data_IF_933867417977
#
_entry.id   IF_933867417977
#
_cell.length_a   1.000
_cell.length_b   1.000
_cell.length_c   1.000
_cell.angle_alpha   90.00
_cell.angle_beta   90.00
_cell.angle_gamma   90.00
#
_symmetry.space_group_name_H-M   'P 1'
#
loop_
_entity.id
_entity.type
_entity.pdbx_description
1 polymer ?
#
# COMPACT_ATOMS: atom_id res chain seq x y z
N UNK A 1 29.65 -19.38 -54.01
CA UNK A 1 28.44 -19.66 -54.67
C UNK A 1 27.12 -18.84 -53.98
N UNK A 2 27.51 -17.83 -54.79
CA UNK A 2 25.85 -16.65 -54.55
C UNK A 2 24.48 -16.64 -54.50
N UNK A 3 23.34 -16.71 -54.07
CA UNK A 3 22.37 -16.48 -54.57
C UNK A 3 21.41 -15.23 -53.10
N UNK A 4 21.49 -14.38 -53.82
CA UNK A 4 20.36 -13.69 -53.57
C UNK A 4 19.23 -13.55 -54.04
N UNK A 5 18.12 -13.56 -53.12
CA UNK A 5 16.76 -13.39 -53.84
C UNK A 5 15.63 -13.32 -52.34
N UNK A 6 15.23 -11.83 -52.51
CA UNK A 6 14.01 -10.82 -53.39
C UNK A 6 13.52 -10.01 -52.16
N UNK A 7 13.74 -9.14 -52.50
CA UNK A 7 13.01 -8.01 -51.71
C UNK A 7 11.69 -7.60 -52.94
N UNK A 8 10.27 -7.38 -51.94
CA UNK A 8 9.12 -7.16 -52.67
C UNK A 8 8.44 -5.92 -51.47
N UNK A 9 9.15 -5.20 -52.24
CA UNK A 9 8.08 -3.52 -51.92
C UNK A 9 6.80 -3.82 -52.23
N UNK A 10 6.06 -3.17 -51.52
CA UNK A 10 4.68 -2.54 -52.37
C UNK A 10 4.06 -1.36 -51.25
N UNK A 11 4.55 -0.53 -51.79
CA UNK A 11 3.77 1.14 -51.66
C UNK A 11 2.71 1.26 -52.01
N UNK A 12 1.73 1.97 -51.70
CA UNK A 12 0.65 2.51 -51.73
C UNK A 12 0.28 4.08 -50.96
N UNK A 13 0.70 5.17 -51.28
CA UNK A 13 0.15 5.74 -51.43
C UNK A 13 -0.91 6.62 -50.64
N UNK A 14 -0.64 7.57 -49.65
CA UNK A 14 -0.76 9.22 -49.96
C UNK A 14 -2.27 9.73 -50.24
N UNK A 15 -2.85 10.45 -49.48
CA UNK A 15 -3.73 11.55 -50.15
C UNK A 15 -3.42 12.11 -49.04
N UNK A 16 -3.22 13.42 -48.98
CA UNK A 16 -3.17 14.69 -48.16
C UNK A 16 -4.72 15.54 -48.94
N UNK A 17 -5.63 16.14 -48.08
CA UNK A 17 -6.61 16.78 -48.61
C UNK A 17 -6.19 18.07 -47.71
N UNK A 18 -6.21 18.86 -47.55
CA UNK A 18 -5.87 20.11 -47.12
C UNK A 18 -6.75 21.17 -47.41
N UNK A 19 -7.50 21.64 -47.06
CA UNK A 19 -8.66 22.83 -47.63
C UNK A 19 -8.63 24.01 -46.31
N UNK A 20 -7.59 25.18 -46.56
CA UNK A 20 -7.90 26.74 -45.85
C UNK A 20 -8.84 27.05 -46.42
N UNK A 21 -9.84 27.48 -46.01
CA UNK A 21 -10.82 28.80 -46.17
C UNK A 21 -10.27 29.72 -45.12
N UNK A 22 -10.20 30.86 -45.12
CA UNK A 22 -9.83 31.96 -44.59
C UNK A 22 -11.22 32.72 -45.18
N UNK A 23 -12.00 33.27 -44.92
CA UNK A 23 -12.72 34.53 -44.99
C UNK A 23 -12.93 34.88 -43.51
N UNK A 24 -12.16 36.76 -43.97
CA UNK A 24 -12.23 37.81 -43.29
C UNK A 24 -13.69 38.49 -43.17
N UNK A 25 -14.38 38.90 -42.54
CA UNK A 25 -15.60 40.53 -43.07
C UNK A 25 -15.12 41.05 -42.28
N UNK A 26 -14.91 42.55 -42.75
CA UNK A 26 -14.81 43.90 -41.85
C UNK A 26 -15.64 44.33 -40.79
N UNK A 27 -15.62 45.00 -40.34
CA UNK A 27 -16.36 45.69 -39.36
C UNK A 27 -17.27 46.46 -40.11
N UNK A 28 -18.74 46.59 -39.49
CA UNK A 28 -19.20 48.29 -39.79
C UNK A 28 -19.91 48.26 -38.41
N UNK A 29 -19.98 49.21 -37.70
CA UNK A 29 -20.79 50.19 -36.64
C UNK A 29 -22.16 50.13 -37.42
N UNK A 30 -22.94 49.96 -36.82
CA UNK A 30 -24.54 50.61 -36.31
C UNK A 30 -25.28 50.08 -35.05
N UNK A 31 -25.47 51.25 -34.46
CA UNK A 31 -26.09 51.32 -33.18
C UNK A 31 -27.63 50.64 -33.09
N UNK A 32 -27.98 49.50 -32.48
CA UNK A 32 -29.62 49.85 -32.01
C UNK A 32 -29.47 49.17 -30.82
N UNK A 33 -30.07 49.53 -29.81
CA UNK A 33 -30.24 49.29 -28.50
C UNK A 33 -31.83 48.05 -28.44
N UNK A 34 -31.21 46.82 -28.32
CA UNK A 34 -32.04 45.91 -27.72
C UNK A 34 -32.25 45.54 -26.58
N UNK A 35 -32.96 45.55 -25.65
CA UNK A 35 -33.40 45.29 -24.39
C UNK A 35 -32.59 43.71 -24.23
N UNK A 36 -31.78 43.63 -22.97
CA UNK A 36 -31.56 42.80 -22.84
C UNK A 36 -32.78 41.75 -21.92
N UNK A 37 -33.21 40.98 -22.55
CA UNK A 37 -33.98 40.12 -21.92
C UNK A 37 -33.59 38.88 -21.23
N UNK A 38 -32.81 39.26 -19.49
CA UNK A 38 -32.13 38.31 -18.95
C UNK A 38 -33.70 37.02 -19.11
N UNK A 39 -32.60 35.80 -19.56
CA UNK A 39 -33.70 34.51 -19.41
C UNK A 39 -33.04 34.26 -18.27
N UNK A 40 -33.67 34.01 -17.21
CA UNK A 40 -33.37 33.88 -15.65
C UNK A 40 -33.63 32.26 -16.13
N UNK A 41 -32.60 31.51 -16.01
CA UNK A 41 -32.77 29.88 -15.80
C UNK A 41 -32.78 29.73 -14.82
N UNK A 42 -33.96 29.27 -14.31
CA UNK A 42 -34.25 28.55 -12.83
C UNK A 42 -33.19 27.80 -12.80
N UNK A 43 -32.15 28.13 -11.76
CA UNK A 43 -31.60 27.29 -10.95
C UNK A 43 -32.62 26.21 -10.11
N UNK A 44 -32.43 24.89 -10.83
CA UNK A 44 -33.21 23.66 -10.36
C UNK A 44 -32.00 23.36 -8.81
N UNK A 45 -32.75 24.27 -7.49
CA UNK A 45 -32.14 23.54 -6.38
C UNK A 45 -32.30 21.69 -6.55
N UNK A 46 -31.43 21.58 -6.70
CA UNK A 46 -31.57 19.91 -6.29
C UNK A 46 -31.41 19.65 -5.13
N UNK A 47 -32.81 19.49 -4.56
CA UNK A 47 -33.47 19.41 -3.15
C UNK A 47 -32.66 17.71 -2.60
N UNK A 48 -31.92 17.57 -2.65
CA UNK A 48 -30.83 16.84 -2.26
C UNK A 48 -30.59 17.70 -0.47
N UNK A 49 -31.49 17.33 0.51
CA UNK A 49 -31.54 17.85 1.92
C UNK A 49 -29.39 17.49 2.33
N UNK A 50 -29.40 18.47 2.93
CA UNK A 50 -27.67 18.25 3.33
C UNK A 50 -27.59 17.61 4.51
N UNK A 51 -26.75 16.63 3.91
CA UNK A 51 -26.48 15.47 4.74
C UNK A 51 -25.56 15.86 6.24
N UNK A 52 -25.82 15.13 7.11
CA UNK A 52 -25.47 15.44 8.24
C UNK A 52 -25.02 14.68 8.93
N UNK A 53 -23.28 14.80 8.97
CA UNK A 53 -22.43 13.36 9.27
C UNK A 53 -21.49 13.93 9.83
N UNK A 54 -20.52 12.94 10.88
CA UNK A 54 -18.98 13.14 11.02
C UNK A 54 -18.32 12.27 9.46
N UNK A 55 -17.30 12.74 8.96
CA UNK A 55 -16.63 12.35 8.47
C UNK A 55 -15.40 11.25 8.64
N UNK A 56 -14.73 12.28 9.49
CA UNK A 56 -13.44 11.49 10.05
C UNK A 56 -13.27 11.86 11.57
N UNK A 57 -12.86 10.98 12.21
CA UNK A 57 -12.49 11.67 13.67
C UNK A 57 -11.27 10.92 14.02
N UNK A 58 -10.34 11.20 14.44
CA UNK A 58 -9.30 11.13 15.36
C UNK A 58 -8.63 11.60 16.31
N UNK A 59 -8.14 11.08 17.19
CA UNK A 59 -7.33 11.71 18.23
C UNK A 59 -5.76 11.76 18.45
N UNK A 60 -5.08 12.38 17.85
CA UNK A 60 -4.11 12.57 17.72
C UNK A 60 -2.91 13.12 18.54
N UNK A 61 -2.06 11.74 18.72
CA UNK A 61 -0.70 11.83 19.86
C UNK A 61 0.20 12.94 20.30
N UNK A 62 0.01 13.72 18.88
CA UNK A 62 1.29 14.89 18.75
C UNK A 62 0.39 16.23 19.66
N UNK A 63 -0.95 16.44 19.36
CA UNK A 63 -2.08 17.11 20.22
C UNK A 63 -2.11 16.47 21.89
N UNK A 64 -2.18 15.31 22.27
CA UNK A 64 -2.65 14.67 23.23
C UNK A 64 -1.22 13.99 24.12
N UNK A 65 -1.46 14.97 25.44
CA UNK A 65 0.15 14.26 26.37
C UNK A 65 -0.34 13.19 26.68
N UNK A 66 0.39 12.52 26.85
CA UNK A 66 -0.05 10.91 27.35
C UNK A 66 -0.20 9.95 26.63
N UNK A 67 -1.09 9.97 25.57
CA UNK A 67 -1.21 9.30 24.17
C UNK A 67 -0.12 8.41 23.67
N UNK A 68 0.26 7.57 23.16
CA UNK A 68 0.76 6.70 23.43
C UNK A 68 1.23 6.55 21.21
N UNK A 69 0.21 6.63 20.67
CA UNK A 69 -0.26 6.55 19.49
C UNK A 69 -1.40 6.95 18.97
N UNK A 70 -1.92 7.38 17.65
CA UNK A 70 -3.02 8.14 17.17
C UNK A 70 -4.35 7.11 17.40
N UNK A 71 -5.47 7.81 17.57
CA UNK A 71 -6.71 6.81 17.49
C UNK A 71 -6.85 7.18 16.22
N UNK A 72 -7.51 6.14 15.21
CA UNK A 72 -8.52 6.37 14.35
C UNK A 72 -10.01 5.82 15.11
N UNK A 73 -11.21 6.49 14.63
CA UNK A 73 -12.72 6.54 15.01
C UNK A 73 -12.95 5.70 13.44
N UNK A 74 -13.40 4.75 14.02
CA UNK A 74 -13.91 3.55 12.99
C UNK A 74 -15.64 3.80 12.69
N UNK A 75 -16.33 4.89 11.62
CA UNK A 75 -17.77 4.94 12.10
C UNK A 75 -18.24 4.30 11.77
N UNK A 76 -19.20 4.16 12.41
CA UNK A 76 -20.73 3.22 11.73
C UNK A 76 -21.41 4.25 11.62
N UNK A 77 -21.86 4.66 10.26
CA UNK A 77 -22.79 5.11 10.04
C UNK A 77 -23.69 4.90 9.99
N UNK A 78 -24.41 3.76 10.24
CA UNK A 78 -25.91 3.64 9.68
C UNK A 78 -26.50 3.45 11.62
N UNK A 79 -25.31 3.44 12.23
CA UNK A 79 -25.89 3.02 13.83
C UNK A 79 -25.15 4.68 14.78
N UNK A 80 -24.46 5.04 13.74
CA UNK A 80 -23.94 6.64 14.53
C UNK A 80 -23.32 6.20 15.36
N UNK A 81 -22.71 5.69 15.77
CA UNK A 81 -21.77 5.18 16.72
C UNK A 81 -20.33 5.42 15.79
N UNK A 82 -19.22 6.11 16.73
CA UNK A 82 -17.95 6.01 16.63
C UNK A 82 -17.04 4.82 17.43
N UNK A 83 -16.19 3.69 16.89
CA UNK A 83 -15.18 3.53 17.58
C UNK A 83 -13.89 3.39 17.79
N UNK A 84 -13.57 3.88 18.78
CA UNK A 84 -11.93 4.33 19.58
C UNK A 84 -11.67 2.96 20.07
N UNK A 85 -10.25 2.68 19.74
CA UNK A 85 -9.51 1.67 20.61
C UNK A 85 -7.96 2.62 21.41
N UNK A 86 -8.42 2.74 22.43
CA UNK A 86 -7.63 3.53 23.33
C UNK A 86 -6.23 2.48 24.19
N UNK A 87 -4.71 2.34 23.61
CA UNK A 87 -3.69 2.02 24.60
C UNK A 87 -3.87 1.81 25.90
N UNK A 88 -3.98 0.60 26.35
CA UNK A 88 -3.70 1.33 28.22
C UNK A 88 -2.83 1.23 29.18
N UNK A 89 -1.97 1.62 27.79
CA UNK A 89 -0.35 2.13 28.54
C UNK A 89 -0.92 3.95 28.14
N UNK A 90 -1.90 4.13 27.53
CA UNK A 90 -2.06 5.91 27.80
C UNK A 90 -2.62 6.28 28.84
N UNK A 91 -2.24 7.78 29.24
CA UNK A 91 -2.09 8.52 30.46
C UNK A 91 -3.33 9.75 29.98
N UNK A 92 -3.98 10.03 30.91
CA UNK A 92 -4.66 11.52 30.16
C UNK A 92 -5.89 10.94 29.21
N UNK A 93 -6.74 10.18 29.62
CA UNK A 93 -7.74 9.77 28.26
C UNK A 93 -8.65 10.48 28.88
N UNK A 94 -8.89 11.09 30.25
CA UNK A 94 -9.93 12.16 30.52
C UNK A 94 -9.80 13.33 30.16
N UNK A 95 -9.15 13.73 28.87
CA UNK A 95 -8.64 14.92 28.76
C UNK A 95 -7.82 14.92 27.58
N UNK A 96 -8.76 14.13 26.27
CA UNK A 96 -8.26 14.20 25.30
C UNK A 96 -8.86 14.82 24.15
N UNK A 97 -8.38 15.56 23.13
CA UNK A 97 -8.97 16.78 22.37
C UNK A 97 -8.96 15.77 20.85
N UNK A 98 -10.17 15.59 20.63
CA UNK A 98 -9.99 14.79 18.99
C UNK A 98 -10.17 15.99 17.97
N UNK A 99 -9.71 15.26 16.80
CA UNK A 99 -9.98 16.25 15.56
C UNK A 99 -11.16 15.40 14.98
N UNK A 100 -11.67 16.11 14.37
CA UNK A 100 -13.09 15.77 13.92
C UNK A 100 -13.50 16.61 12.83
N UNK A 101 -13.73 15.71 11.11
CA UNK A 101 -14.54 16.50 10.48
C UNK A 101 -15.69 16.08 10.00
N UNK A 102 -16.67 17.27 9.79
CA UNK A 102 -17.64 17.08 9.26
C UNK A 102 -18.15 17.73 8.09
N UNK A 103 -19.41 16.98 7.77
CA UNK A 103 -19.96 17.84 6.60
C UNK A 103 -19.77 19.46 6.53
N UNK A 104 -19.20 19.67 5.01
CA UNK A 104 -19.50 21.47 4.78
C UNK A 104 -20.45 22.27 5.39
N UNK A 105 -20.20 23.02 6.19
CA UNK A 105 -21.03 24.20 6.80
C UNK A 105 -21.70 24.00 7.88
N UNK A 106 -21.38 22.31 8.12
CA UNK A 106 -22.18 21.97 9.31
C UNK A 106 -21.30 22.86 10.82
N UNK A 107 -21.71 22.43 11.80
CA UNK A 107 -21.11 22.36 13.05
C UNK A 107 -21.28 21.30 14.19
N UNK A 108 -20.20 20.92 15.34
CA UNK A 108 -20.07 20.15 16.02
C UNK A 108 -20.26 20.96 17.46
N UNK A 109 -21.17 20.08 18.24
CA UNK A 109 -20.73 20.27 19.81
C UNK A 109 -20.95 18.81 20.56
N UNK A 110 -19.60 18.58 21.59
CA UNK A 110 -18.74 19.52 21.85
C UNK A 110 -17.97 19.68 20.87
N UNK A 111 -17.22 21.24 21.08
CA UNK A 111 -16.14 21.50 20.36
C UNK A 111 -15.18 20.56 19.86
N UNK A 112 -14.46 20.52 18.85
CA UNK A 112 -13.31 19.87 18.53
C UNK A 112 -12.08 20.45 19.44
N UNK A 113 -12.05 21.66 19.64
CA UNK A 113 -10.84 22.19 20.10
C UNK A 113 -10.69 22.12 21.79
N UNK A 114 -12.06 21.08 22.37
CA UNK A 114 -12.37 20.97 23.73
C UNK A 114 -11.63 19.83 24.16
N UNK A 115 -10.82 19.88 24.96
CA UNK A 115 -10.43 18.00 25.66
C UNK A 115 -11.80 17.45 26.00
N UNK A 116 -12.34 15.93 25.64
CA UNK A 116 -13.35 15.46 26.74
C UNK A 116 -12.50 14.13 27.45
N UNK A 117 -13.79 14.05 27.90
CA UNK A 117 -13.11 12.06 28.98
C UNK A 117 -13.51 11.20 27.96
N UNK A 118 -12.55 10.31 27.56
CA UNK A 118 -13.21 9.07 26.90
C UNK A 118 -12.94 7.60 27.89
N UNK A 119 -12.73 8.08 29.20
CA UNK A 119 -12.64 7.20 30.12
C UNK A 119 -14.23 6.34 29.93
N UNK A 120 -15.02 6.93 29.06
CA UNK A 120 -16.83 6.95 29.08
C UNK A 120 -16.73 7.17 27.71
N UNK A 121 -18.18 7.18 27.25
CA UNK A 121 -18.61 7.33 26.25
C UNK A 121 -18.49 8.67 26.13
N UNK A 122 -18.94 9.40 24.82
CA UNK A 122 -18.76 10.78 24.18
C UNK A 122 -20.15 11.29 23.06
N UNK A 123 -20.72 11.45 23.65
CA UNK A 123 -21.87 12.31 22.21
C UNK A 123 -21.43 13.14 21.75
N UNK A 124 -21.28 13.53 20.41
CA UNK A 124 -21.04 14.31 19.09
C UNK A 124 -22.51 15.10 18.53
N UNK A 125 -23.40 15.89 19.02
CA UNK A 125 -23.98 16.63 17.83
C UNK A 125 -23.88 17.33 16.38
N UNK A 126 -23.79 16.62 15.62
CA UNK A 126 -23.97 17.08 14.34
C UNK A 126 -24.54 18.48 14.05
N UNK A 127 -25.08 19.22 13.43
CA UNK A 127 -26.05 20.58 13.21
C UNK A 127 -26.10 20.75 11.94
N UNK A 128 -26.11 20.83 10.96
CA UNK A 128 -26.51 21.56 9.95
C UNK A 128 -27.06 23.00 9.51
N UNK A 129 -26.40 23.90 8.29
CA UNK A 129 -27.53 25.05 8.00
C UNK A 129 -28.57 25.37 7.96
N UNK A 130 -29.34 24.25 7.93
CA UNK A 130 -30.95 23.77 7.91
C UNK A 130 -31.49 24.07 9.58
N UNK A 131 -30.62 23.53 10.37
CA UNK A 131 -30.52 23.59 11.87
C UNK A 131 -31.18 21.86 11.83
N UNK A 132 -31.13 20.96 10.95
CA UNK A 132 -31.11 19.53 11.12
C UNK A 132 -30.05 18.84 12.44
N UNK A 133 -30.32 18.34 13.09
CA UNK A 133 -29.07 17.58 13.84
C UNK A 133 -29.05 16.11 13.81
N UNK A 134 -27.81 15.31 14.26
CA UNK A 134 -27.46 14.04 14.21
C UNK A 134 -26.62 14.11 15.50
N UNK A 135 -26.73 12.75 16.25
CA UNK A 135 -25.88 12.73 17.15
C UNK A 135 -25.28 11.41 16.84
N UNK A 136 -23.98 11.30 17.41
CA UNK A 136 -22.87 10.28 17.26
C UNK A 136 -22.23 10.10 18.45
N UNK A 137 -22.53 8.66 19.10
CA UNK A 137 -21.88 7.92 20.26
C UNK A 137 -20.24 7.60 19.77
N UNK A 138 -19.34 8.40 20.01
CA UNK A 138 -17.98 7.67 20.49
C UNK A 138 -18.18 6.66 21.62
N UNK A 139 -17.56 5.50 21.47
CA UNK A 139 -17.50 4.12 22.61
C UNK A 139 -15.98 4.08 22.26
N UNK A 140 -16.19 4.20 23.51
CA UNK A 140 -14.11 3.95 23.68
C UNK A 140 -13.71 2.93 24.25
N UNK A 141 -12.83 2.05 24.04
CA UNK A 141 -12.53 0.55 24.12
C UNK A 141 -10.89 0.60 24.67
N UNK A 142 -10.68 0.68 25.62
CA UNK A 142 -9.43 0.22 26.59
C UNK A 142 -8.64 -1.40 25.76
N UNK A 143 -8.04 -1.17 25.13
CA UNK A 143 -6.80 -2.28 24.81
C UNK A 143 -5.82 -2.63 25.09
N UNK A 144 -5.65 -3.08 26.43
CA UNK A 144 -4.08 -3.67 26.35
C UNK A 144 -3.03 -3.64 25.34
N UNK A 145 -2.30 -2.71 24.72
CA UNK A 145 -1.41 -3.17 23.66
C UNK A 145 -1.18 -4.40 23.47
N UNK A 146 -0.91 -4.82 21.86
CA UNK A 146 -0.51 -5.98 22.09
C UNK A 146 0.97 -5.22 22.27
N UNK A 147 1.41 -5.58 23.49
CA UNK A 147 2.64 -5.77 23.72
C UNK A 147 3.54 -7.42 23.20
N UNK A 148 3.71 -6.99 21.84
CA UNK A 148 4.58 -7.85 21.36
C UNK A 148 5.63 -7.80 22.00
N UNK A 149 5.81 -8.53 23.37
CA UNK A 149 7.39 -8.86 23.97
C UNK A 149 7.84 -9.45 23.08
N UNK A 150 8.69 -8.87 21.80
CA UNK A 150 9.77 -9.42 21.38
C UNK A 150 10.49 -9.97 22.68
N UNK A 151 11.17 -10.99 22.23
CA UNK A 151 11.56 -11.15 23.67
C UNK A 151 13.12 -10.61 23.52
N UNK A 152 13.12 -9.49 24.04
CA UNK A 152 14.35 -8.55 24.44
C UNK A 152 15.60 -9.39 24.55
N UNK A 153 15.99 -10.60 24.36
CA UNK A 153 17.30 -11.06 24.50
C UNK A 153 18.37 -10.50 24.54
N UNK A 154 19.05 -9.46 25.21
CA UNK A 154 19.81 -8.48 25.34
C UNK A 154 21.59 -9.42 24.56
N UNK A 155 21.01 -10.48 24.86
CA UNK A 155 22.71 -11.77 24.38
C UNK A 155 22.25 -12.56 23.55
N UNK A 156 22.24 -11.57 21.91
CA UNK A 156 22.46 -12.63 20.86
C UNK A 156 24.06 -12.62 20.84
N UNK A 157 24.20 -14.09 20.71
CA UNK A 157 25.32 -14.34 19.98
C UNK A 157 25.94 -13.98 18.60
N UNK A 158 27.06 -13.77 18.24
CA UNK A 158 27.81 -13.11 17.02
C UNK A 158 27.98 -14.68 16.59
N UNK A 159 27.45 -15.24 14.95
CA UNK A 159 27.88 -16.19 14.36
C UNK A 159 27.75 -15.38 13.22
N UNK A 160 28.87 -16.64 12.29
CA UNK A 160 28.49 -16.59 10.87
C UNK A 160 27.61 -17.14 10.20
N UNK A 161 27.32 -17.60 9.07
CA UNK A 161 26.21 -18.08 8.39
C UNK A 161 25.92 -19.45 8.65
N UNK A 162 24.29 -19.98 8.52
CA UNK A 162 24.11 -21.33 8.81
C UNK A 162 23.76 -22.22 7.88
N UNK A 163 23.68 -23.23 7.51
CA UNK A 163 23.16 -24.20 6.98
C UNK A 163 22.44 -24.97 7.53
N UNK A 164 21.08 -25.25 7.73
CA UNK A 164 20.24 -25.93 7.89
C UNK A 164 20.49 -28.05 7.92
N UNK A 165 20.61 -28.48 8.93
CA UNK A 165 21.61 -29.84 9.05
C UNK A 165 20.20 -31.29 9.17
N UNK A 166 19.15 -30.77 9.99
CA UNK A 166 18.09 -31.58 10.19
C UNK A 166 16.73 -30.83 10.63
N UNK A 167 15.74 -31.94 10.40
CA UNK A 167 14.69 -31.43 10.78
C UNK A 167 14.23 -30.90 12.03
N UNK A 168 13.70 -29.74 12.26
CA UNK A 168 13.00 -29.62 13.75
C UNK A 168 14.15 -28.46 14.33
N UNK A 169 15.33 -27.90 13.35
CA UNK A 169 16.05 -27.23 14.16
C UNK A 169 15.43 -25.71 14.28
N UNK A 170 16.42 -25.06 15.83
CA UNK A 170 16.01 -24.27 16.19
C UNK A 170 17.07 -23.17 15.90
N UNK A 171 17.12 -21.76 15.34
CA UNK A 171 18.26 -21.36 15.45
C UNK A 171 17.76 -20.10 15.85
N UNK A 172 18.44 -19.74 16.95
CA UNK A 172 17.81 -18.02 17.76
C UNK A 172 18.77 -17.63 18.06
N UNK A 173 18.68 -16.36 18.59
CA UNK A 173 19.13 -15.33 19.46
C UNK A 173 20.65 -15.26 19.10
N UNK A 174 20.69 -15.27 17.91
CA UNK A 174 22.16 -14.98 16.89
C UNK A 174 21.79 -13.64 15.97
N UNK A 175 23.18 -13.08 16.04
CA UNK A 175 23.42 -11.85 15.53
C UNK A 175 24.18 -12.70 14.38
N UNK A 176 24.05 -12.78 12.97
CA UNK A 176 24.71 -13.42 11.64
C UNK A 176 25.47 -12.34 11.17
N UNK A 177 26.49 -12.58 10.25
CA UNK A 177 26.74 -11.62 9.77
C UNK A 177 27.24 -12.50 8.32
N UNK A 178 27.39 -12.12 6.90
CA UNK A 178 27.91 -12.57 6.19
C UNK A 178 28.59 -12.23 5.06
N UNK A 179 29.45 -12.42 4.28
CA UNK A 179 29.63 -11.65 3.08
C UNK A 179 29.90 -12.69 1.75
N UNK A 180 29.54 -14.04 1.72
CA UNK A 180 30.15 -15.02 0.91
C UNK A 180 29.57 -16.37 0.89
N UNK A 181 28.01 -16.18 1.52
CA UNK A 181 26.96 -16.79 1.67
C UNK A 181 26.26 -16.44 1.91
N UNK A 182 24.75 -17.25 1.52
CA UNK A 182 23.22 -16.73 2.37
C UNK A 182 23.34 -16.77 3.84
N UNK A 183 22.88 -16.37 4.82
CA UNK A 183 22.99 -15.74 5.95
C UNK A 183 22.82 -17.17 6.62
N UNK A 184 21.21 -17.76 6.31
CA UNK A 184 20.70 -18.88 7.02
C UNK A 184 19.88 -19.85 4.99
N UNK A 185 20.31 -21.07 5.51
CA UNK A 185 20.22 -21.63 4.07
C UNK A 185 19.07 -22.99 4.54
N UNK A 186 18.40 -23.06 3.79
CA UNK A 186 17.66 -24.27 4.34
C UNK A 186 17.14 -24.99 3.22
N UNK A 187 17.36 -26.31 2.90
CA UNK A 187 16.93 -27.29 1.67
C UNK A 187 16.52 -28.47 1.97
N UNK A 188 15.34 -28.47 2.08
CA UNK A 188 14.61 -30.14 2.33
C UNK A 188 14.06 -30.42 3.37
N UNK A 189 14.63 -29.26 4.50
CA UNK A 189 14.45 -29.88 6.28
C UNK A 189 12.81 -29.17 6.45
N UNK A 190 12.67 -29.85 7.03
CA UNK A 190 10.88 -29.39 7.76
C UNK A 190 10.70 -28.66 9.38
N UNK A 191 10.39 -28.17 9.40
CA UNK A 191 9.93 -27.72 10.82
C UNK A 191 10.80 -26.65 11.42
N UNK A 192 11.42 -26.32 10.64
CA UNK A 192 12.63 -25.39 11.38
C UNK A 192 12.18 -24.07 12.12
N UNK A 193 12.59 -23.57 13.02
CA UNK A 193 12.48 -22.32 13.16
C UNK A 193 13.51 -21.19 13.40
N UNK A 194 13.41 -20.24 12.79
CA UNK A 194 14.05 -18.97 13.09
C UNK A 194 13.55 -17.94 13.96
N UNK A 195 14.33 -17.85 15.22
CA UNK A 195 13.54 -16.82 16.20
C UNK A 195 14.75 -15.42 17.11
N UNK A 196 14.33 -14.53 16.72
CA UNK A 196 14.69 -13.85 17.61
C UNK A 196 16.85 -13.50 17.43
N UNK A 197 16.71 -13.24 16.05
CA UNK A 197 17.70 -12.93 14.92
C UNK A 197 18.07 -11.73 14.21
N UNK A 198 19.51 -11.28 14.37
CA UNK A 198 19.53 -10.05 13.12
C UNK A 198 20.95 -10.74 12.10
N UNK A 199 19.99 -10.45 11.29
CA UNK A 199 21.09 -10.98 10.13
C UNK A 199 21.43 -9.79 9.26
N UNK A 200 22.86 -9.80 8.91
CA UNK A 200 23.35 -8.62 8.10
C UNK A 200 24.33 -9.46 7.00
N UNK A 201 24.05 -9.10 5.73
CA UNK A 201 24.48 -9.86 4.73
C UNK A 201 25.07 -8.72 3.43
N UNK A 202 26.25 -9.48 2.86
CA UNK A 202 26.44 -8.42 1.51
C UNK A 202 26.77 -9.56 0.58
N UNK A 203 27.38 -9.10 -0.75
CA UNK A 203 27.83 -9.64 -1.90
C UNK A 203 26.10 -9.97 -2.29
N UNK A 204 26.52 -11.25 -3.73
CA UNK A 204 25.16 -12.17 -4.09
C UNK A 204 25.03 -12.86 -3.69
N UNK A 205 24.34 -12.17 -2.24
CA UNK A 205 23.64 -13.46 -1.33
C UNK A 205 22.49 -12.90 -0.99
N UNK A 206 21.67 -13.46 -0.45
CA UNK A 206 20.23 -13.53 0.80
C UNK A 206 20.42 -13.26 2.27
N UNK A 207 19.40 -12.56 2.40
CA UNK A 207 19.65 -13.25 4.40
C UNK A 207 19.34 -14.67 4.67
N UNK A 208 17.81 -14.67 4.33
CA UNK A 208 17.77 -16.13 4.62
C UNK A 208 17.08 -16.66 3.10
N UNK A 209 17.61 -18.16 3.01
CA UNK A 209 16.90 -18.46 1.60
C UNK A 209 16.48 -20.07 1.56
N UNK A 210 15.38 -20.66 1.37
CA UNK A 210 14.70 -21.87 1.37
C UNK A 210 14.42 -22.32 0.67
N UNK A 211 13.99 -24.03 0.38
CA UNK A 211 13.19 -24.42 -0.52
C UNK A 211 12.87 -25.89 0.27
N UNK A 212 11.53 -26.21 0.02
CA UNK A 212 11.38 -27.31 0.81
C UNK A 212 11.26 -27.48 2.18
N UNK A 213 11.12 -26.53 2.55
CA UNK A 213 11.06 -26.09 4.19
C UNK A 213 9.54 -26.05 4.64
N UNK A 214 9.35 -27.11 4.89
CA UNK A 214 7.87 -27.47 5.11
C UNK A 214 7.49 -27.20 6.55
N UNK A 215 6.63 -26.15 6.80
CA UNK A 215 6.00 -26.07 8.57
C UNK A 215 7.44 -25.04 9.11
N UNK A 216 8.01 -24.12 8.69
CA UNK A 216 9.22 -23.08 8.39
C UNK A 216 8.46 -21.96 9.14
N UNK A 217 8.88 -21.54 10.51
CA UNK A 217 8.60 -20.42 11.19
C UNK A 217 10.05 -19.22 11.10
N UNK A 218 9.21 -17.74 10.19
CA UNK A 218 10.21 -17.01 11.01
C UNK A 218 10.09 -16.12 11.71
N UNK A 219 10.57 -15.77 13.18
CA UNK A 219 9.80 -14.70 13.95
C UNK A 219 11.30 -14.03 14.25
N UNK A 220 10.21 -12.79 15.41
CA UNK A 220 11.35 -11.57 15.32
C UNK A 220 12.62 -11.27 15.24
N UNK A 221 12.40 -11.30 13.83
CA UNK A 221 14.20 -10.97 13.11
C UNK A 221 14.03 -9.71 12.27
N UNK A 222 15.43 -9.18 12.19
CA UNK A 222 15.38 -7.92 11.24
C UNK A 222 16.67 -9.09 10.25
N UNK A 223 16.63 -8.17 9.44
CA UNK A 223 17.40 -8.96 8.22
C UNK A 223 17.84 -7.71 6.90
N UNK A 224 18.49 -7.35 6.70
CA UNK A 224 19.62 -6.09 6.26
C UNK A 224 20.54 -6.55 5.05
N UNK A 225 20.71 -6.14 4.05
CA UNK A 225 21.24 -6.09 3.00
C UNK A 225 22.35 -4.74 3.16
N UNK A 226 23.70 -5.32 3.99
CA UNK A 226 24.61 -4.14 4.69
C UNK A 226 25.21 -2.92 3.71
N UNK A 227 25.31 -3.63 1.99
CA UNK A 227 26.51 -2.65 1.40
C UNK A 227 25.70 -2.37 0.19
N UNK A 228 24.39 -1.94 1.05
CA UNK A 228 23.56 -0.64 -0.50
C UNK A 228 23.91 0.45 -0.46
N UNK A 229 24.20 0.75 -1.99
CA UNK A 229 24.54 2.15 -2.21
C UNK A 229 23.78 3.41 -1.62
N UNK A 230 24.03 4.61 -1.74
CA UNK A 230 23.90 5.90 -0.64
C UNK A 230 21.96 5.99 -1.35
N UNK A 231 22.08 5.78 -2.92
CA UNK A 231 20.90 6.10 -3.51
C UNK A 231 21.11 4.54 -5.04
N UNK A 232 19.32 4.18 -5.32
CA UNK A 232 19.85 3.71 -6.64
C UNK A 232 19.91 2.20 -6.31
N UNK A 233 19.89 1.53 -7.20
CA UNK A 233 19.70 -0.51 -7.59
C UNK A 233 20.98 -0.70 -6.68
N UNK A 234 20.29 -1.92 -6.09
CA UNK A 234 21.75 -3.09 -6.35
C UNK A 234 22.35 -3.71 -7.56
N UNK A 235 23.40 -3.78 -7.55
CA UNK A 235 24.18 -4.51 -9.07
C UNK A 235 23.16 -5.60 -9.67
N UNK A 236 22.30 -6.54 -8.88
CA UNK A 236 21.27 -7.36 -9.43
C UNK A 236 20.24 -7.41 -8.74
N UNK A 237 18.82 -8.47 -9.20
CA UNK A 237 17.82 -8.51 -8.46
C UNK A 237 18.08 -9.78 -7.92
N UNK A 238 19.21 -10.02 -7.25
CA UNK A 238 18.82 -11.76 -6.79
C UNK A 238 19.09 -11.63 -4.84
N UNK A 239 19.67 -10.01 -4.40
CA UNK A 239 20.07 -9.71 -2.71
C UNK A 239 18.70 -9.81 -2.20
N UNK A 240 17.93 -10.71 -1.98
CA UNK A 240 16.63 -11.06 -1.59
C UNK A 240 17.27 -10.79 0.19
N UNK A 241 16.09 -10.13 0.95
CA UNK A 241 16.91 -9.81 2.27
C UNK A 241 16.13 -11.39 2.88
N UNK A 242 14.51 -12.18 1.82
CA UNK A 242 13.93 -13.49 2.07
C UNK A 242 13.97 -14.41 0.74
N UNK A 243 14.28 -15.35 0.62
CA UNK A 243 13.63 -15.50 -0.25
C UNK A 243 13.08 -17.36 -0.01
N UNK A 244 12.13 -17.80 -0.32
CA UNK A 244 11.18 -19.16 -0.55
C UNK A 244 11.05 -19.56 -1.30
N UNK A 245 10.96 -20.77 -2.00
CA UNK A 245 10.88 -21.95 -2.87
C UNK A 245 9.94 -23.27 -2.36
N UNK A 246 8.55 -23.52 -3.13
CA UNK A 246 8.42 -24.77 -2.92
C UNK A 246 8.14 -25.56 -1.68
N UNK A 247 7.23 -24.20 -0.98
CA UNK A 247 7.35 -24.39 1.07
C UNK A 247 5.72 -24.14 1.32
N UNK A 248 5.20 -25.39 1.93
CA UNK A 248 3.88 -25.11 2.72
C UNK A 248 4.09 -24.73 4.27
N UNK A 249 2.80 -24.61 4.92
CA UNK A 249 2.83 -23.84 6.21
C UNK A 249 4.04 -22.90 6.27
N UNK A 250 4.00 -22.00 5.46
CA UNK A 250 5.12 -20.92 5.75
C UNK A 250 5.12 -19.49 6.90
N UNK A 251 5.29 -19.26 7.99
CA UNK A 251 4.75 -18.23 9.08
C UNK A 251 5.70 -17.07 9.08
N UNK A 252 5.91 -16.08 8.64
CA UNK A 252 6.70 -15.30 8.87
C UNK A 252 6.26 -14.13 9.47
N UNK A 253 6.78 -13.87 10.68
CA UNK A 253 6.19 -12.58 12.02
C UNK A 253 6.68 -12.41 12.30
N UNK A 254 6.29 -10.65 12.95
CA UNK A 254 7.55 -9.58 13.12
C UNK A 254 8.79 -9.76 12.21
N UNK A 255 8.55 -9.72 11.68
CA UNK A 255 9.93 -9.35 10.49
C UNK A 255 9.87 -7.60 9.71
N UNK A 256 11.14 -7.35 10.47
CA UNK A 256 12.09 -6.45 9.46
C UNK A 256 12.73 -6.44 8.61
N UNK A 257 12.37 -5.81 7.35
CA UNK A 257 13.44 -6.23 6.03
C UNK A 257 13.74 -4.55 5.83
N UNK A 258 15.41 -4.66 5.22
CA UNK A 258 16.31 -3.08 4.93
C UNK A 258 16.87 -3.37 3.64
N UNK A 259 16.96 -2.55 2.53
CA UNK A 259 17.75 -2.39 1.34
C UNK A 259 17.98 -3.99 0.97
N UNK A 260 16.76 -4.69 0.94
CA UNK A 260 17.25 -5.76 0.14
C UNK A 260 16.91 -5.43 -1.51
N UNK A 261 17.20 -6.41 -2.68
CA UNK A 261 16.47 -6.22 -4.01
C UNK A 261 15.34 -6.30 -4.03
N UNK A 262 14.71 -7.26 -3.27
CA UNK A 262 13.37 -7.19 -2.86
C UNK A 262 13.22 -7.71 -0.96
N UNK A 263 12.08 -7.27 -0.60
CA UNK A 263 12.03 -7.69 0.79
C UNK A 263 12.28 -9.47 1.35
N UNK A 264 10.98 -10.00 0.51
CA UNK A 264 10.41 -10.99 1.11
C UNK A 264 10.09 -11.70 -0.59
N UNK A 265 10.92 -12.50 -1.28
CA UNK A 265 10.35 -13.23 -2.15
C UNK A 265 9.80 -14.60 -2.28
N UNK A 266 8.62 -15.12 -2.21
CA UNK A 266 8.16 -16.56 -2.35
C UNK A 266 7.89 -17.13 -3.76
N UNK A 267 8.04 -18.00 -3.63
CA UNK A 267 8.09 -18.72 -5.44
C UNK A 267 7.46 -20.26 -4.79
N UNK A 268 5.94 -20.71 -5.10
CA UNK A 268 5.29 -21.62 -4.90
C UNK A 268 5.31 -22.00 -3.31
N UNK A 269 4.77 -20.95 -2.59
CA UNK A 269 4.52 -21.17 -1.41
C UNK A 269 3.40 -20.71 -1.11
N UNK A 270 2.12 -21.67 -1.00
CA UNK A 270 0.81 -21.99 -0.73
C UNK A 270 0.55 -21.40 0.89
N UNK A 271 -0.50 -20.56 0.84
CA UNK A 271 -1.24 -20.29 1.78
C UNK A 271 -0.20 -19.71 3.11
N UNK A 272 0.94 -18.79 2.67
CA UNK A 272 1.90 -18.51 3.42
C UNK A 272 1.35 -17.53 4.01
N UNK A 273 1.67 -17.19 5.45
CA UNK A 273 1.23 -16.40 6.35
C UNK A 273 2.41 -15.53 6.86
N UNK A 274 1.85 -13.69 6.41
CA UNK A 274 2.72 -13.23 6.66
C UNK A 274 2.52 -11.81 7.72
N UNK A 275 2.92 -11.65 9.12
CA UNK A 275 1.90 -11.04 9.30
C UNK A 275 3.29 -9.58 10.56
N UNK A 276 2.79 -8.39 10.56
CA UNK A 276 3.68 -7.48 11.52
C UNK A 276 5.34 -7.81 10.50
N UNK A 277 4.84 -7.13 9.32
CA UNK A 277 5.83 -6.85 8.08
C UNK A 277 6.16 -5.48 8.04
N UNK A 278 7.35 -5.25 8.43
CA UNK A 278 8.38 -3.31 8.31
C UNK A 278 9.46 -4.05 7.42
N UNK A 279 8.69 -2.77 6.05
CA UNK A 279 10.13 -2.71 5.38
C UNK A 279 10.58 -1.26 4.83
N UNK A 280 12.07 -1.39 4.88
CA UNK A 280 12.77 -0.04 4.22
C UNK A 280 12.92 -0.14 3.21
N UNK A 281 12.89 1.17 2.55
CA UNK A 281 13.99 0.58 1.17
C UNK A 281 14.50 -0.50 -0.09
N UNK A 282 13.31 -0.92 -0.25
CA UNK A 282 13.67 -2.18 -1.23
C UNK A 282 14.47 -1.23 -2.53
N UNK A 283 15.50 -1.66 -2.92
CA UNK A 283 16.68 -1.63 -4.39
C UNK A 283 16.06 -1.77 -5.36
N UNK A 284 15.49 -3.13 -5.37
CA UNK A 284 15.65 -3.30 -7.09
C UNK A 284 17.21 -4.09 -7.43
N UNK A 285 17.31 -3.83 -8.30
CA UNK A 285 16.73 -3.21 -9.95
C UNK A 285 15.57 -4.17 -10.46
N UNK A 286 14.78 -3.03 -11.40
CA UNK A 286 13.43 -3.97 -12.30
C UNK A 286 13.96 -5.03 -12.87
N UNK A 287 13.08 -5.90 -12.30
CA UNK A 287 11.94 -6.18 -12.01
C UNK A 287 11.54 -6.43 -10.16
N UNK A 288 12.25 -6.16 -9.54
CA UNK A 288 12.66 -5.75 -7.98
C UNK A 288 12.39 -5.03 -7.04
N UNK A 289 12.04 -4.45 -6.03
CA UNK A 289 11.93 -3.57 -5.68
C UNK A 289 10.62 -3.97 -4.54
N UNK A 290 10.27 -5.19 -4.45
CA UNK A 290 8.90 -5.44 -3.69
C UNK A 290 9.01 -5.36 -1.73
N UNK A 291 8.24 -5.39 -1.48
CA UNK A 291 8.47 -5.31 -0.30
C UNK A 291 7.93 -7.04 0.06
N UNK A 292 7.08 -7.43 -0.49
CA UNK A 292 6.50 -9.31 -0.54
C UNK A 292 6.53 -8.80 -2.32
N UNK A 293 6.87 -10.41 -2.99
CA UNK A 293 6.35 -10.95 -4.17
C UNK A 293 6.20 -12.14 -4.03
N UNK A 294 5.02 -12.37 -4.55
CA UNK A 294 4.34 -13.80 -4.50
C UNK A 294 4.42 -14.47 -6.10
N UNK A 295 4.97 -15.17 -5.96
CA UNK A 295 5.41 -15.61 -7.29
C UNK A 295 4.78 -16.89 -7.50
N UNK A 296 3.67 -17.47 -8.19
CA UNK A 296 2.88 -18.95 -8.79
C UNK A 296 2.49 -19.63 -7.23
N UNK A 297 2.18 -18.00 -6.21
CA UNK A 297 1.54 -18.73 -5.25
C UNK A 297 0.03 -18.79 -4.90
N UNK A 298 -0.48 -19.59 -4.61
CA UNK A 298 -2.41 -19.65 -4.19
C UNK A 298 -2.60 -19.61 -2.85
N UNK A 299 -3.44 -18.45 -2.32
CA UNK A 299 -3.94 -17.99 -1.22
C UNK A 299 -2.70 -17.12 -0.84
N UNK A 300 -2.47 -17.02 0.32
CA UNK A 300 -1.45 -16.49 1.38
C UNK A 300 -2.01 -14.87 1.95
N UNK A 301 -1.56 -14.68 3.18
CA UNK A 301 -2.33 -13.41 3.95
C UNK A 301 -1.23 -12.67 4.17
N UNK A 302 -0.83 -11.70 3.65
CA UNK A 302 0.11 -10.63 4.33
C UNK A 302 -1.18 -9.60 5.22
N UNK A 303 -0.96 -9.45 6.36
CA UNK A 303 -1.66 -8.89 7.49
C UNK A 303 -0.32 -7.88 8.41
N UNK A 304 -1.16 -6.53 8.67
CA UNK A 304 -0.57 -5.66 9.64
C UNK A 304 0.92 -5.42 9.41
N UNK A 305 1.66 -4.65 7.88
CA UNK A 305 2.36 -4.21 7.64
C UNK A 305 2.50 -2.92 7.36
N UNK A 306 3.76 -2.27 6.78
CA UNK A 306 4.34 -1.25 6.61
C UNK A 306 5.24 -1.44 5.80
N UNK A 307 5.27 -0.63 4.68
CA UNK A 307 6.87 -0.59 3.66
C UNK A 307 6.98 1.21 3.46
N UNK A 308 8.09 1.46 3.19
CA UNK A 308 8.67 2.92 3.71
C UNK A 308 10.10 3.20 2.76
N UNK A 309 9.93 3.32 1.43
CA UNK A 309 10.41 3.52 0.25
C UNK A 309 10.88 5.24 -0.07
N UNK A 310 11.66 5.86 1.07
CA UNK A 310 12.39 6.79 0.65
C UNK A 310 12.41 6.85 -1.11
N UNK A 311 11.81 7.46 -2.18
CA UNK A 311 11.81 7.66 -3.32
C UNK A 311 13.28 8.38 -3.95
N UNK A 312 14.45 8.91 -2.75
CA UNK A 312 15.47 9.41 -3.56
C UNK A 312 16.67 8.55 -3.06
N UNK A 313 16.35 7.32 -2.49
CA UNK A 313 17.36 5.87 -1.97
C UNK A 313 16.57 4.76 -2.55
N UNK A 314 15.24 4.71 -2.56
CA UNK A 314 15.11 3.43 -2.79
C UNK A 314 14.89 3.06 -4.46
N UNK A 315 14.63 1.68 -5.43
CA UNK A 315 14.54 1.75 -6.64
C UNK A 315 13.24 0.49 -6.47
N UNK A 316 12.22 1.33 -6.28
CA UNK A 316 11.35 -0.23 -6.27
C UNK A 316 10.17 0.31 -7.47
N UNK A 317 9.74 -1.08 -7.91
CA UNK A 317 8.88 -1.43 -8.90
C UNK A 317 7.55 -1.11 -8.41
N UNK A 318 6.77 -2.08 -8.04
CA UNK A 318 5.67 -2.31 -6.91
C UNK A 318 6.09 -2.67 -5.67
N UNK A 319 4.78 -2.40 -4.68
CA UNK A 319 5.59 -2.71 -3.38
C UNK A 319 4.88 -3.80 -3.00
N UNK A 320 4.07 -4.25 -3.55
CA UNK A 320 3.60 -5.93 -3.23
C UNK A 320 2.97 -6.10 -4.77
N UNK A 321 3.60 -7.64 -5.41
CA UNK A 321 3.25 -8.09 -6.40
C UNK A 321 3.11 -9.71 -6.56
N UNK A 322 1.58 -9.76 -7.08
CA UNK A 322 0.98 -11.00 -7.00
C UNK A 322 1.58 -11.33 -8.27
N UNK A 323 2.21 -12.17 -8.79
CA UNK A 323 2.55 -12.68 -10.20
C UNK A 323 2.29 -13.82 -10.00
N UNK A 324 1.88 -14.18 -11.22
CA UNK A 324 1.04 -15.61 -11.53
C UNK A 324 0.73 -16.46 -10.83
N UNK A 325 0.13 -15.69 -9.90
CA UNK A 325 -0.71 -16.10 -8.66
C UNK A 325 -1.98 -15.41 -8.19
N UNK A 326 -2.98 -16.21 -7.46
CA UNK A 326 -4.05 -15.73 -7.23
C UNK A 326 -4.68 -16.09 -5.83
N UNK A 327 -5.78 -15.60 -4.78
CA UNK A 327 -6.51 -15.22 -3.86
C UNK A 327 -5.54 -14.94 -2.84
N UNK A 328 -4.53 -14.29 -3.04
CA UNK A 328 -3.98 -13.66 -2.03
C UNK A 328 -4.70 -12.64 -1.36
N UNK A 329 -4.76 -12.93 0.26
CA UNK A 329 -5.31 -10.89 0.57
C UNK A 329 -4.22 -9.73 1.63
N UNK A 330 -4.06 -8.84 1.53
CA UNK A 330 -3.26 -7.75 1.81
C UNK A 330 -3.89 -7.16 2.55
N UNK A 331 -3.72 -7.22 4.38
CA UNK A 331 -4.85 -6.27 4.92
C UNK A 331 -3.87 -5.61 5.79
N UNK A 332 -4.67 -4.57 6.15
CA UNK A 332 -3.75 -3.22 7.17
C UNK A 332 -2.91 -2.91 7.28
N UNK A 333 -2.44 -2.50 5.82
CA UNK A 333 -1.41 -2.49 5.67
C UNK A 333 -0.61 -0.76 5.43
N UNK A 334 0.31 -0.15 5.21
CA UNK A 334 0.84 1.19 5.25
C UNK A 334 2.16 0.94 4.09
N UNK A 335 1.65 1.50 2.62
CA UNK A 335 2.98 1.71 1.65
C UNK A 335 3.15 3.15 0.98
N UNK A 336 4.39 3.64 1.55
CA UNK A 336 4.78 4.59 1.30
C UNK A 336 5.94 4.89 0.02
N UNK A 337 5.67 5.34 -0.75
CA UNK A 337 7.03 5.77 -1.81
C UNK A 337 6.74 4.60 -2.93
N UNK A 338 6.99 4.71 -4.55
CA UNK A 338 7.49 3.77 -4.86
C UNK A 338 8.45 5.11 -6.11
N UNK A 339 9.37 4.42 -6.90
CA UNK A 339 9.51 5.33 -8.12
C UNK A 339 9.82 4.61 -9.42
N UNK A 340 9.10 4.10 -9.95
CA UNK A 340 8.70 3.31 -11.42
C UNK A 340 7.69 3.97 -11.91
N UNK A 341 7.68 4.32 -13.33
CA UNK A 341 6.57 5.14 -14.09
C UNK A 341 5.15 3.77 -14.10
N UNK A 342 6.15 2.82 -14.23
CA UNK A 342 5.23 1.44 -14.24
C UNK A 342 3.97 1.06 -13.12
N UNK A 343 5.20 0.65 -12.07
CA UNK A 343 4.81 -0.25 -11.28
C UNK A 343 3.93 0.95 -10.00
N UNK A 344 2.94 0.03 -8.92
CA UNK A 344 2.12 0.68 -8.25
C UNK A 344 2.41 -0.12 -6.87
N UNK A 345 1.12 0.42 -6.09
CA UNK A 345 1.65 -0.33 -4.43
C UNK A 345 0.98 -1.70 -4.42
N UNK A 346 0.10 -2.30 -4.91
CA UNK A 346 -0.20 -3.29 -5.15
C UNK A 346 -0.92 -4.41 -6.39
N UNK A 347 -0.18 -4.71 -7.01
CA UNK A 347 0.53 -5.66 -8.28
C UNK A 347 -0.37 -6.79 -8.39
N UNK A 348 -1.36 -7.13 -8.99
CA UNK A 348 -2.12 -8.33 -9.67
C UNK A 348 -2.16 -8.63 -10.92
N UNK A 349 -0.53 -9.44 -11.89
CA UNK A 349 -0.46 -9.81 -12.49
C UNK A 349 -0.56 -10.99 -13.35
N UNK A 350 -0.34 -11.04 -14.97
CA UNK A 350 0.49 -12.10 -15.50
C UNK A 350 0.04 -13.48 -15.34
N UNK A 351 -1.21 -13.50 -14.92
CA UNK A 351 -2.77 -14.71 -14.79
C UNK A 351 -2.76 -15.57 -15.94
N UNK A 352 -2.48 -14.90 -17.33
CA UNK A 352 -2.53 -15.47 -18.71
C UNK A 352 -1.55 -16.28 -19.29
N UNK A 353 -0.57 -16.26 -18.19
CA UNK A 353 0.84 -16.80 -19.11
C UNK A 353 1.32 -18.19 -18.66
N UNK A 354 2.17 -19.13 -19.01
CA UNK A 354 2.23 -19.68 -18.78
C UNK A 354 3.03 -20.08 -17.56
N UNK A 355 2.39 -20.97 -16.72
CA UNK A 355 2.81 -21.65 -15.27
C UNK A 355 2.02 -20.61 -14.01
N UNK A 356 1.18 -19.62 -14.42
CA UNK A 356 0.07 -18.98 -13.45
C UNK A 356 -0.75 -20.09 -12.92
N UNK A 357 -0.63 -20.04 -11.36
CA UNK A 357 -1.81 -20.60 -10.71
C UNK A 357 -2.50 -19.83 -9.70
N UNK A 358 -3.54 -20.62 -9.27
CA UNK A 358 -4.54 -20.64 -8.44
C UNK A 358 -5.79 -19.85 -9.12
N UNK A 359 -6.05 -19.35 -10.76
CA UNK A 359 -7.03 -18.75 -10.93
C UNK A 359 -7.07 -17.20 -11.19
N UNK A 360 -8.10 -16.42 -10.83
CA UNK A 360 -8.40 -15.48 -10.59
C UNK A 360 -8.71 -15.14 -9.04
N UNK A 361 -8.49 -14.01 -8.57
CA UNK A 361 -8.90 -13.79 -7.37
C UNK A 361 -8.20 -13.17 -6.17
N UNK A 362 -8.68 -11.95 -5.15
CA UNK A 362 -7.76 -11.42 -4.48
C UNK A 362 -8.60 -10.29 -3.99
N UNK A 363 -7.56 -10.10 -2.44
CA UNK A 363 -8.34 -9.03 -1.57
C UNK A 363 -7.35 -7.92 -1.25
N UNK A 364 -7.47 -6.90 -1.44
CA UNK A 364 -6.48 -5.62 -0.70
C UNK A 364 -7.87 -5.28 -0.13
N UNK A 365 -7.40 -4.51 1.46
CA UNK A 365 -8.09 -4.28 2.66
C UNK A 365 -7.86 -3.63 3.41
N UNK A 366 -8.27 -2.11 3.68
CA UNK A 366 -7.65 -1.45 4.62
C UNK A 366 -6.15 -1.21 4.52
N UNK A 367 -5.70 -0.55 3.05
CA UNK A 367 -4.71 -0.42 3.35
C UNK A 367 -4.49 1.15 2.52
N UNK A 368 -3.01 2.04 3.35
CA UNK A 368 -3.14 3.16 3.04
C UNK A 368 -2.05 3.07 2.31
N UNK A 369 -1.95 4.12 1.44
CA UNK A 369 -0.72 4.68 0.08
C UNK A 369 -0.70 5.93 0.16
N UNK A 370 0.76 6.04 0.44
CA UNK A 370 1.29 7.58 -0.14
C UNK A 370 2.51 7.68 -0.71
N UNK A 371 2.34 8.85 -0.94
CA UNK A 371 3.83 9.50 -2.15
C UNK A 371 4.04 8.11 -3.78
N UNK A 372 2.30 7.41 -3.61
CA UNK A 372 2.67 6.63 -5.14
C UNK A 372 3.19 8.09 -6.48
N UNK A 373 3.92 7.03 -7.17
CA UNK A 373 4.69 7.52 -8.69
C UNK A 373 3.60 7.54 -9.68
N UNK A 374 2.67 6.03 -9.52
CA UNK A 374 1.79 5.72 -10.73
C UNK A 374 0.43 5.28 -10.43
N UNK A 375 0.40 4.19 -9.54
CA UNK A 375 -1.19 3.26 -9.51
C UNK A 375 -0.83 3.65 -7.89
N UNK A 376 -2.46 2.94 -7.38
CA UNK A 376 -2.13 2.07 -5.75
C UNK A 376 -2.52 0.70 -6.14
N UNK A 377 -3.57 0.49 -7.13
CA UNK A 377 -3.99 -0.96 -7.19
C UNK A 377 -4.03 -1.30 -8.23
N UNK A 378 -3.72 -2.59 -9.18
CA UNK A 378 -3.69 -3.28 -10.11
C UNK A 378 -4.31 -4.57 -10.32
N UNK A 379 -5.27 -4.76 -11.36
CA UNK A 379 -5.36 -6.03 -11.72
C UNK A 379 -5.34 -6.36 -13.04
N UNK A 380 -4.41 -7.28 -13.73
CA UNK A 380 -3.90 -6.43 -14.83
C UNK A 380 -3.25 -8.30 -16.02
N UNK A 381 -3.40 -8.30 -16.97
CA UNK A 381 -2.53 -9.47 -17.79
C UNK A 381 -3.30 -10.85 -17.26
N UNK A 382 -4.82 -10.71 -16.97
CA UNK A 382 -5.49 -12.32 -17.14
C UNK A 382 -6.12 -12.39 -15.68
N UNK A 383 -5.42 -11.68 -14.67
CA UNK A 383 -6.32 -11.24 -13.22
C UNK A 383 -7.82 -10.55 -13.66
N UNK A 384 -8.23 -10.94 -12.17
CA UNK A 384 -9.57 -10.56 -12.62
C UNK A 384 -10.06 -10.90 -10.69
N UNK A 385 -10.87 -10.52 -10.56
CA UNK A 385 -12.01 -11.07 -9.26
C UNK A 385 -11.53 -10.72 -8.23
N UNK A 386 -10.74 -9.55 -8.56
CA UNK A 386 -9.85 -8.80 -7.09
C UNK A 386 -10.69 -7.82 -6.27
N UNK A 387 -11.00 -7.39 -5.51
CA UNK A 387 -11.48 -6.43 -4.67
C UNK A 387 -10.63 -5.81 -3.48
N UNK A 388 -10.64 -4.62 -4.20
CA UNK A 388 -10.16 -3.40 -3.48
C UNK A 388 -10.96 -2.70 -2.39
N UNK A 389 -11.09 -2.71 -1.52
CA UNK A 389 -11.98 -2.44 -0.35
C UNK A 389 -11.30 -1.54 0.80
N UNK A 390 -12.15 -0.50 1.15
CA UNK A 390 -11.42 0.44 2.03
C UNK A 390 -10.21 0.76 1.67
N UNK A 391 -9.68 0.99 0.65
CA UNK A 391 -8.47 1.25 0.03
C UNK A 391 -8.32 3.39 -0.16
N UNK A 392 -7.20 3.89 0.90
CA UNK A 392 -7.29 5.43 0.77
C UNK A 392 -5.77 5.81 0.41
N UNK A 393 -5.69 6.55 0.05
CA UNK A 393 -4.85 7.15 -1.40
C UNK A 393 -4.25 8.50 -0.93
N UNK A 394 -3.51 9.09 -1.01
CA UNK A 394 -2.97 10.59 -0.55
C UNK A 394 -1.62 10.66 -1.18
N UNK A 395 -1.76 12.05 -1.39
CA UNK A 395 -0.59 12.50 -2.29
C UNK A 395 -0.12 11.77 -3.49
N UNK A 396 -0.99 11.04 -4.52
CA UNK A 396 -0.44 10.83 -5.91
C UNK A 396 0.88 11.72 -6.41
N UNK A 397 1.91 11.71 -7.15
CA UNK A 397 2.68 12.02 -7.64
C UNK A 397 2.80 11.77 -8.89
N UNK A 398 2.21 12.86 -9.65
CA UNK A 398 2.71 12.19 -11.13
C UNK A 398 3.75 12.78 -11.92
N UNK A 399 4.88 12.41 -12.39
CA UNK A 399 5.88 13.07 -13.15
C UNK A 399 7.17 12.14 -13.01
N UNK A 400 8.16 12.76 -12.67
CA UNK A 400 9.25 12.11 -13.20
C UNK A 400 9.74 11.11 -11.87
N UNK A 401 9.61 9.79 -11.86
CA UNK A 401 9.87 8.92 -10.97
C UNK A 401 10.94 8.03 -11.14
N UNK A 402 12.23 8.49 -9.99
CA UNK A 402 13.17 7.63 -9.96
C UNK A 402 13.78 6.87 -11.42
N UNK A 403 13.61 5.63 -11.03
CA UNK A 403 13.97 4.43 -12.13
C UNK A 403 14.25 5.16 -13.22
N UNK A 404 13.48 5.91 -14.41
CA UNK A 404 12.78 6.22 -15.66
C UNK A 404 12.97 7.66 -15.42
N UNK A 405 13.92 7.88 -14.53
CA UNK A 405 13.65 9.87 -14.61
C UNK A 405 13.98 10.13 -16.32
N UNK A 406 12.92 10.72 -16.34
CA UNK A 406 12.42 11.67 -17.84
C UNK A 406 11.75 11.06 -18.69
N UNK A 407 11.39 9.77 -18.07
CA UNK A 407 10.08 9.29 -18.67
C UNK A 407 9.15 9.75 -17.67
N UNK A 408 8.19 10.61 -18.50
CA UNK A 408 6.65 11.23 -18.18
C UNK A 408 6.22 9.62 -17.64
N UNK A 409 6.06 9.80 -16.30
CA UNK A 409 5.72 8.62 -15.69
C UNK A 409 3.90 8.50 -15.96
N UNK A 410 3.38 7.21 -16.04
CA UNK A 410 2.29 7.08 -17.00
C UNK A 410 1.20 7.37 -15.72
N UNK A 411 0.21 8.45 -16.46
CA UNK A 411 -0.83 9.40 -15.65
C UNK A 411 -1.21 8.88 -14.95
N UNK A 412 -1.17 8.39 -13.58
CA UNK A 412 -1.36 7.50 -12.64
C UNK A 412 -2.60 7.20 -12.36
N UNK A 413 -2.52 5.73 -13.17
CA UNK A 413 -4.27 5.19 -12.71
C UNK A 413 -4.27 4.29 -11.89
N UNK A 414 -4.87 5.00 -10.82
CA UNK A 414 -5.28 5.15 -8.99
C UNK A 414 -5.56 3.43 -9.15
N UNK A 415 -6.74 3.15 -9.87
CA UNK A 415 -7.10 1.73 -10.17
C UNK A 415 -7.14 1.49 -11.52
N UNK A 416 -6.35 0.13 -11.76
CA UNK A 416 -5.81 -0.29 -12.81
C UNK A 416 -6.31 -1.48 -13.32
N UNK A 417 -7.54 -1.99 -14.61
CA UNK A 417 -7.79 -3.04 -15.03
C UNK A 417 -8.03 -3.68 -15.94
N UNK A 418 -6.77 -3.30 -16.83
CA UNK A 418 -6.86 -3.10 -18.25
C UNK A 418 -6.01 -4.77 -18.49
N UNK A 419 -6.63 -5.65 -19.59
CA UNK A 419 -6.09 -7.01 -20.50
C UNK A 419 -6.70 -7.78 -19.00
N UNK A 420 -7.54 -7.81 -18.31
CA UNK A 420 -8.03 -8.66 -16.87
C UNK A 420 -9.33 -9.26 -17.48
N UNK A 421 -9.28 -10.66 -16.67
CA UNK A 421 -10.75 -11.52 -16.41
C UNK A 421 -11.83 -10.78 -16.39
N UNK A 422 -12.09 -9.84 -15.47
CA UNK A 422 -12.86 -8.73 -15.18
C UNK A 422 -13.22 -9.37 -13.54
N UNK A 423 -14.63 -8.82 -13.03
CA UNK A 423 -15.09 -8.98 -12.13
C UNK A 423 -14.39 -8.40 -10.89
N UNK A 424 -13.58 -7.48 -11.12
CA UNK A 424 -12.51 -6.51 -10.21
C UNK A 424 -14.06 -5.86 -9.40
N UNK A 425 -13.19 -5.05 -8.06
CA UNK A 425 -13.99 -4.37 -7.42
C UNK A 425 -13.56 -3.13 -6.70
N UNK A 426 -14.29 -1.88 -6.59
CA UNK A 426 -13.62 -0.82 -5.82
C UNK A 426 -14.95 -0.81 -5.03
N UNK A 427 -14.44 -0.96 -3.67
CA UNK A 427 -15.58 -0.88 -2.47
C UNK A 427 -15.15 0.35 -1.41
N UNK A 428 -16.06 1.52 -1.08
CA UNK A 428 -15.86 2.23 -0.39
C UNK A 428 -14.29 2.68 0.22
N UNK A 429 -13.43 3.47 -1.13
CA UNK A 429 -12.03 3.54 -1.49
C UNK A 429 -12.37 5.40 -0.98
N UNK A 430 -10.80 5.91 -0.32
CA UNK A 430 -10.73 7.15 -0.45
C UNK A 430 -9.69 7.50 -1.56
N UNK A 431 -9.68 8.22 -2.41
CA UNK A 431 -8.38 8.97 -2.88
C UNK A 431 -8.63 10.82 -3.17
N UNK A 432 -7.16 11.19 -2.19
CA UNK A 432 -7.16 12.74 -2.14
C UNK A 432 -5.74 12.86 -2.47
N UNK A 433 -6.11 14.00 -3.04
CA UNK A 433 -5.02 14.84 -3.70
C UNK A 433 -4.55 13.87 -4.85
N UNK A 434 -5.34 13.29 -5.91
CA UNK A 434 -4.57 13.29 -7.11
C UNK A 434 -4.26 14.19 -8.23
N UNK A 435 -2.54 13.78 -8.61
CA UNK A 435 -2.20 14.81 -9.50
C UNK A 435 -2.96 14.60 -10.79
N UNK A 436 -3.57 13.88 -10.78
CA UNK A 436 -4.65 13.65 -12.50
C UNK A 436 -6.19 13.26 -11.52
N UNK A 437 -6.62 14.23 -11.34
CA UNK A 437 -8.59 13.60 -10.65
C UNK A 437 -9.28 13.46 -11.97
N UNK A 438 -8.68 13.09 -12.95
CA UNK A 438 -9.63 12.54 -13.99
C UNK A 438 -9.33 11.41 -14.52
N UNK A 439 -8.48 10.70 -14.09
CA UNK A 439 -8.10 9.08 -14.15
C UNK A 439 -7.85 8.47 -13.13
N UNK A 440 -9.19 8.15 -11.94
CA UNK A 440 -8.92 7.51 -10.90
C UNK A 440 -9.23 5.81 -11.23
N UNK A 441 -9.61 5.59 -11.98
CA UNK A 441 -10.16 4.34 -12.76
C UNK A 441 -10.18 3.90 -14.18
N UNK A 442 -9.79 2.97 -14.45
CA UNK A 442 -9.46 2.95 -15.93
C UNK A 442 -9.09 1.35 -15.86
N UNK A 443 -9.60 0.70 -17.29
CA UNK A 443 -10.67 1.33 -17.62
C UNK A 443 -11.94 0.88 -16.79
N UNK A 444 -13.26 1.10 -16.22
CA UNK A 444 -14.16 1.27 -15.73
C UNK A 444 -14.80 0.21 -16.33
N UNK A 445 -15.00 -0.30 -17.59
CA UNK A 445 -15.76 -1.13 -17.77
C UNK A 445 -15.38 -2.80 -17.12
N UNK A 446 -14.07 -2.77 -16.57
CA UNK A 446 -13.50 -4.44 -16.53
C UNK A 446 -13.70 -4.14 -14.47
N UNK A 447 -14.72 -3.16 -14.20
CA UNK A 447 -14.86 -3.19 -12.71
C UNK A 447 -16.48 -3.01 -12.40
N UNK A 448 -16.97 -4.22 -11.61
CA UNK A 448 -17.80 -4.74 -11.04
C UNK A 448 -18.73 -3.73 -10.58
N UNK A 449 -18.28 -3.08 -9.39
CA UNK A 449 -17.97 -1.86 -8.43
C UNK A 449 -17.11 -0.81 -8.31
N UNK A 450 -17.42 0.05 -8.68
CA UNK A 450 -16.77 1.65 -8.53
C UNK A 450 -17.73 2.81 -7.85
N UNK A 451 -16.89 2.87 -6.44
CA UNK A 451 -17.63 2.72 -5.14
C UNK A 451 -16.07 3.56 -4.47
N UNK A 452 -15.81 4.76 -4.56
CA UNK A 452 -14.89 5.57 -4.68
C UNK A 452 -15.26 6.97 -3.59
N UNK A 453 -14.46 8.01 -3.05
CA UNK A 453 -14.71 9.39 -2.68
C UNK A 453 -13.62 10.12 -3.09
N UNK A 454 -13.28 11.31 -3.44
CA UNK A 454 -12.38 11.91 -4.04
C UNK A 454 -12.40 13.17 -2.98
N UNK A 455 -12.91 13.50 -2.07
CA UNK A 455 -13.11 14.91 -1.97
C UNK A 455 -12.74 14.98 -0.02
N UNK A 456 -12.58 14.32 0.19
CA UNK A 456 -12.31 13.55 1.85
C UNK A 456 -10.83 13.27 2.20
N UNK A 457 -10.36 14.26 3.02
CA UNK A 457 -8.85 14.31 3.73
C UNK A 457 -8.65 13.24 4.58
N UNK A 458 -7.87 12.62 5.06
CA UNK A 458 -7.68 11.23 5.71
C UNK A 458 -6.00 11.32 6.26
N UNK A 459 -6.25 10.86 7.73
CA UNK A 459 -4.84 10.92 8.44
C UNK A 459 -4.22 9.70 8.04
N UNK A 460 -3.06 9.06 7.93
CA UNK A 460 -2.82 7.49 7.07
C UNK A 460 -2.89 6.84 8.58
N UNK A 461 -2.43 5.79 8.71
CA UNK A 461 -2.02 4.68 9.12
C UNK A 461 -0.53 5.32 10.33
N UNK A 462 -0.60 4.80 11.01
CA UNK A 462 0.53 4.51 11.92
C UNK A 462 1.85 3.52 10.95
N UNK A 463 2.93 3.96 10.59
CA UNK A 463 3.64 2.79 10.29
C UNK A 463 4.43 1.71 11.34
N UNK A 464 4.07 0.29 11.04
CA UNK A 464 4.49 -0.64 12.07
C UNK A 464 6.26 -0.53 12.43
N UNK A 465 6.25 -0.42 13.21
CA UNK A 465 7.79 0.01 13.87
C UNK A 465 8.14 -1.27 14.94
N UNK A 466 8.95 -2.13 14.42
CA UNK A 466 9.54 -3.44 14.99
C UNK A 466 10.91 -2.66 15.41
N UNK A 467 10.86 -2.16 16.73
CA UNK A 467 11.90 -3.03 18.18
C UNK A 467 12.68 -3.66 18.23
N UNK A 468 13.99 -4.32 17.35
CA UNK A 468 15.30 -4.94 17.78
C UNK A 468 16.37 -4.49 18.54
N UNK A 469 16.46 -3.32 19.12
CA UNK A 469 17.60 -2.81 19.78
C UNK A 469 16.71 -3.04 21.26
N UNK A 470 17.37 -4.11 21.83
CA UNK A 470 16.81 -4.09 23.78
C UNK A 470 17.68 -3.01 23.85
N UNK A 471 16.69 -2.08 24.49
CA UNK A 471 17.38 -0.69 25.70
C UNK A 471 17.96 -1.01 26.45
N UNK A 472 18.77 -0.97 26.45
CA UNK A 472 20.17 -1.45 27.89
C UNK A 472 19.25 -0.37 28.92
N UNK A 473 18.50 -1.35 29.79
CA UNK A 473 18.49 -1.08 31.26
C UNK A 473 19.46 -0.50 31.52
N UNK A 474 20.07 0.87 31.95
CA UNK A 474 20.79 1.16 32.62
C UNK A 474 20.18 1.24 34.12
#
# INVERSE_FOLDING_TARGET
MVNLFSINSNLISLLIVSLTILELISCSSDHDILSETVIKLPTEESGVAPIVRIIDFSIQSADNEGLKSDIIGVIDEEKKIIYIQIDSSSTLIEELTPTVTVDRESTIEPDTDTPQDFSDKVTYTVTNVEGAEVDYTVIPTVVEPIIVETPCTSNRQDSGPIIVTENNQRIENLHIKTSNQHGIEINGFTGVVISNCIIEYTGAYMGIKFAKADNLTIENCSIKYSNAPISGPLPDATRNCIEGFDTENLVITHVKVEDGSTGIRLDQCDESVLTFIEGHNMRGPFPRGQLVQYDKCIGGLLENFSVINDREIAWTEDNISIYKSAGQQIKKGLIVGNNSPSGVGVMFEDQNTEGARGGTGGLVEDVDFLEMGNGVASSVEGSGNVTFNRLRAKQIICGDLGQDRGQPGSKSLIFAAFDTSGGNKIIDCIVYESCNPTNIVWPEYNFDVIDYRNDIDFEPRSAIVLDFACLSSN
#
